data_IF_945809232420
#
_entry.id   IF_945809232420
#
_cell.length_a   1.000
_cell.length_b   1.000
_cell.length_c   1.000
_cell.angle_alpha   90.00
_cell.angle_beta   90.00
_cell.angle_gamma   90.00
#
_symmetry.space_group_name_H-M   'P 1'
#
loop_
_entity.id
_entity.type
_entity.pdbx_description
1 polymer ?
#
# COMPACT_ATOMS: atom_id res chain seq x y z
N UNK A 1 24.07 3.32 5.20
CA UNK A 1 22.68 3.47 4.30
C UNK A 1 21.86 3.33 5.77
N UNK A 2 20.70 4.18 5.79
CA UNK A 2 19.90 4.46 7.50
C UNK A 2 19.51 2.92 8.40
N UNK A 3 19.47 1.92 7.85
CA UNK A 3 19.12 1.08 8.34
C UNK A 3 20.67 0.56 9.04
N UNK A 4 21.51 0.95 8.85
CA UNK A 4 22.46 1.06 10.17
C UNK A 4 22.73 1.89 11.24
N UNK A 5 22.18 2.99 11.22
CA UNK A 5 21.42 3.59 12.72
C UNK A 5 20.73 3.11 13.28
N UNK A 6 19.94 1.64 13.17
CA UNK A 6 18.86 1.17 13.92
C UNK A 6 19.51 -0.57 13.97
N UNK A 7 21.29 -0.62 13.56
CA UNK A 7 21.95 -1.78 13.87
C UNK A 7 21.51 -2.87 15.19
N UNK A 8 21.14 -1.84 16.35
CA UNK A 8 20.68 -2.14 17.70
C UNK A 8 19.74 -1.30 18.17
N UNK A 9 19.39 -1.81 17.24
CA UNK A 9 17.27 -0.75 17.39
C UNK A 9 16.76 -1.15 17.12
N UNK A 10 15.29 -2.30 17.66
CA UNK A 10 14.32 -2.78 17.11
C UNK A 10 13.47 -1.99 17.92
N UNK A 11 11.90 -2.22 16.55
CA UNK A 11 11.18 -1.70 16.65
C UNK A 11 9.82 -2.61 16.63
N UNK A 12 8.78 -2.84 17.56
CA UNK A 12 7.55 -3.23 17.50
C UNK A 12 6.87 -3.09 15.85
N UNK A 13 6.66 -1.80 15.13
CA UNK A 13 6.11 -1.29 13.76
C UNK A 13 6.87 -0.70 13.27
N UNK A 14 6.77 -0.89 11.50
CA UNK A 14 8.07 0.18 11.44
C UNK A 14 6.37 0.45 9.91
N UNK A 15 6.30 2.24 9.71
CA UNK A 15 4.81 2.62 8.85
C UNK A 15 5.79 3.73 7.57
N UNK A 16 5.41 3.09 6.36
CA UNK A 16 5.64 4.00 4.92
C UNK A 16 4.63 4.31 4.47
N UNK A 17 4.22 5.47 4.09
CA UNK A 17 2.88 6.02 3.67
C UNK A 17 2.75 6.87 2.89
N UNK A 18 2.33 6.53 1.22
CA UNK A 18 2.38 7.41 0.16
C UNK A 18 3.92 8.24 0.08
N UNK A 19 4.81 7.50 0.25
CA UNK A 19 5.94 7.82 -0.28
C UNK A 19 7.28 7.18 -1.15
N UNK A 20 6.95 5.83 -1.28
CA UNK A 20 7.67 5.25 -2.32
C UNK A 20 7.74 5.69 -3.36
N UNK A 21 6.40 5.88 -3.89
CA UNK A 21 6.09 6.67 -5.30
C UNK A 21 6.70 7.96 -5.59
N UNK A 22 7.05 8.72 -4.71
CA UNK A 22 8.53 9.52 -4.98
C UNK A 22 9.53 9.47 -4.98
N UNK A 23 9.90 8.10 -5.03
CA UNK A 23 11.77 8.05 -4.84
C UNK A 23 11.93 7.54 -6.14
N UNK A 24 13.09 7.21 -6.28
CA UNK A 24 13.88 6.82 -7.56
C UNK A 24 13.61 5.56 -7.07
N UNK A 25 12.77 4.40 -8.72
CA UNK A 25 12.59 3.52 -8.97
C UNK A 25 13.45 2.25 -8.20
N UNK A 26 14.78 2.58 -8.15
CA UNK A 26 15.76 1.45 -7.70
C UNK A 26 16.09 1.95 -6.12
N UNK A 27 15.10 2.69 -5.96
CA UNK A 27 14.96 2.62 -4.02
C UNK A 27 14.51 1.84 -3.74
N UNK A 28 13.44 1.13 -4.03
CA UNK A 28 12.29 0.29 -3.67
C UNK A 28 12.90 -1.05 -2.90
N UNK A 29 14.15 -1.82 -3.43
CA UNK A 29 14.64 -2.68 -2.67
C UNK A 29 14.98 -2.53 -1.59
N UNK A 30 15.79 -1.00 -1.40
CA UNK A 30 16.37 -0.13 -0.20
C UNK A 30 15.54 0.08 1.36
N UNK A 31 14.43 0.65 0.37
CA UNK A 31 13.37 0.88 1.68
C UNK A 31 12.30 -0.15 2.01
N UNK A 32 12.04 -1.75 0.83
CA UNK A 32 11.63 -2.35 2.11
C UNK A 32 12.78 -3.37 3.09
N UNK A 33 13.89 -3.45 2.48
CA UNK A 33 14.94 -4.30 3.22
C UNK A 33 14.87 -3.16 4.64
N UNK A 34 15.12 -1.84 4.51
CA UNK A 34 15.20 -1.08 6.00
C UNK A 34 13.69 -1.39 6.54
N UNK A 35 12.96 -1.42 6.21
CA UNK A 35 11.53 -1.44 6.82
C UNK A 35 11.02 -2.64 7.61
N UNK A 36 11.55 -3.81 6.82
CA UNK A 36 11.63 -5.25 7.16
C UNK A 36 12.97 -5.57 7.84
N UNK A 37 13.54 -4.95 7.92
CA UNK A 37 14.74 -5.17 9.16
C UNK A 37 15.12 -4.82 10.81
N UNK A 38 13.81 -3.47 10.69
CA UNK A 38 14.06 -3.27 12.02
C UNK A 38 12.63 -3.37 12.95
N UNK A 39 11.65 -3.74 12.46
CA UNK A 39 10.50 -4.33 12.87
C UNK A 39 9.86 -5.45 12.34
N UNK A 40 9.23 -6.36 13.31
CA UNK A 40 8.59 -7.54 12.43
C UNK A 40 7.07 -7.21 12.16
N UNK A 41 6.08 -5.84 12.31
CA UNK A 41 5.35 -5.28 11.64
C UNK A 41 5.04 -4.47 10.45
N UNK A 42 4.66 -4.51 9.53
CA UNK A 42 5.36 -3.06 8.59
C UNK A 42 3.80 -3.14 8.11
N UNK A 43 3.46 -1.86 7.73
CA UNK A 43 2.26 -1.03 7.34
C UNK A 43 2.74 0.14 6.05
N UNK A 44 2.98 -0.59 5.22
CA UNK A 44 3.06 0.17 4.16
C UNK A 44 2.15 0.65 2.87
N UNK A 45 2.17 1.55 2.00
CA UNK A 45 1.10 2.12 1.23
C UNK A 45 2.27 2.93 0.17
N UNK A 46 1.86 2.77 -1.11
CA UNK A 46 2.49 3.54 -2.56
C UNK A 46 1.27 3.71 -3.86
N UNK A 47 1.79 4.75 -4.10
CA UNK A 47 0.50 4.89 -5.04
C UNK A 47 0.92 3.52 -6.51
N UNK A 48 -0.53 3.09 -7.06
CA UNK A 48 -0.11 2.19 -7.39
C UNK A 48 -0.41 2.98 -9.56
N UNK A 49 0.20 2.10 -10.55
CA UNK A 49 -0.03 2.64 -11.34
C UNK A 49 -1.54 3.12 -11.95
N UNK A 50 -0.94 4.21 -12.98
CA UNK A 50 -2.59 4.91 -13.15
C UNK A 50 -2.78 6.02 -11.91
N UNK A 51 -2.51 5.60 -10.71
CA UNK A 51 -2.91 6.54 -9.49
C UNK A 51 -1.70 8.03 -10.14
N UNK A 52 -2.13 8.80 -10.60
CA UNK A 52 -1.63 9.81 -10.51
C UNK A 52 -0.97 10.86 -9.25
N UNK A 53 -0.63 12.02 -9.50
CA UNK A 53 -0.22 12.51 -8.29
C UNK A 53 1.19 13.75 -8.33
N UNK A 54 1.21 14.65 -7.50
CA UNK A 54 2.23 15.34 -7.49
C UNK A 54 3.63 14.62 -7.17
N UNK A 55 4.65 14.65 -7.90
CA UNK A 55 5.74 14.29 -8.18
C UNK A 55 6.10 12.07 -8.14
N UNK A 56 4.93 12.03 -8.73
CA UNK A 56 4.83 10.45 -8.47
C UNK A 56 5.71 9.80 -9.69
N UNK A 57 6.74 9.10 -9.54
CA UNK A 57 8.13 8.81 -10.28
C UNK A 57 8.02 7.47 -10.59
N UNK A 58 7.59 6.53 -9.39
CA UNK A 58 7.80 5.51 -9.13
C UNK A 58 6.18 4.39 -8.89
N UNK A 59 5.41 4.68 -9.84
CA UNK A 59 3.97 3.87 -9.92
C UNK A 59 4.45 2.37 -10.07
N UNK A 60 4.16 1.67 -8.68
CA UNK A 60 5.11 0.14 -8.94
C UNK A 60 3.36 -0.69 -8.39
N UNK A 61 3.12 -1.91 -9.21
CA UNK A 61 2.15 -2.25 -8.84
C UNK A 61 2.21 -2.95 -7.61
N UNK A 62 1.13 -3.21 -7.07
CA UNK A 62 0.81 -4.35 -5.27
C UNK A 62 1.81 -5.41 -5.51
N UNK A 63 1.35 -6.43 -7.22
CA UNK A 63 1.99 -7.74 -7.05
C UNK A 63 3.85 -7.65 -6.69
N UNK A 64 4.67 -6.01 -7.23
CA UNK A 64 5.63 -6.28 -7.04
C UNK A 64 6.19 -5.24 -5.21
N UNK A 65 5.43 -4.25 -5.10
CA UNK A 65 5.73 -4.37 -3.71
C UNK A 65 5.52 -5.65 -2.44
N UNK A 66 4.52 -6.23 -2.82
CA UNK A 66 4.20 -7.62 -2.26
C UNK A 66 5.48 -8.70 -2.42
N UNK A 67 6.20 -8.91 -3.26
CA UNK A 67 7.05 -9.61 -3.74
C UNK A 67 8.62 -8.76 -3.05
N UNK A 68 9.22 -8.23 -2.66
CA UNK A 68 9.69 -7.29 -2.29
C UNK A 68 9.68 -7.66 -0.45
N UNK A 69 8.24 -7.70 -0.01
CA UNK A 69 8.03 -7.63 1.50
C UNK A 69 8.15 -8.92 1.72
N UNK A 70 7.76 -10.03 0.48
CA UNK A 70 7.72 -12.21 0.90
C UNK A 70 8.88 -12.57 0.74
N UNK A 71 10.08 -11.90 0.00
CA UNK A 71 10.91 -12.12 -0.17
C UNK A 71 11.94 -11.91 1.28
N UNK A 72 11.43 -10.89 2.53
CA UNK A 72 12.25 -10.89 3.66
C UNK A 72 10.97 -11.50 5.09
N UNK A 73 9.98 -12.78 4.34
CA UNK A 73 8.94 -13.66 4.73
C UNK A 73 8.08 -13.06 5.68
N UNK A 74 7.59 -11.42 4.96
CA UNK A 74 6.60 -10.96 5.35
C UNK A 74 5.39 -11.50 4.82
N UNK A 75 4.15 -11.18 5.68
CA UNK A 75 3.10 -12.49 5.34
C UNK A 75 1.81 -11.59 4.87
N UNK A 76 1.16 -11.04 4.08
CA UNK A 76 0.08 -9.85 3.92
C UNK A 76 -0.63 -10.18 4.85
N UNK A 77 -0.97 -8.83 5.63
CA UNK A 77 -2.24 -9.57 6.76
C UNK A 77 -3.79 -8.27 6.28
N UNK A 78 -3.76 -7.93 5.51
CA UNK A 78 -4.88 -6.63 5.43
C UNK A 78 -6.02 -6.21 6.21
N UNK A 79 -5.73 -6.22 7.39
CA UNK A 79 -6.03 -5.85 8.24
C UNK A 79 -6.77 -4.27 8.64
N UNK A 80 -5.95 -3.34 7.66
CA UNK A 80 -5.80 -2.30 7.91
C UNK A 80 -7.17 -1.82 7.06
N UNK A 81 -6.96 -2.19 5.62
CA UNK A 81 -8.37 -1.71 4.85
C UNK A 81 -9.40 -2.29 4.84
N UNK A 82 -9.24 -3.72 5.33
CA UNK A 82 -10.44 -4.11 6.30
C UNK A 82 -11.67 -2.80 7.33
N UNK A 83 -10.87 -2.17 7.80
CA UNK A 83 -11.27 -1.24 9.05
C UNK A 83 -11.78 -0.16 7.61
N UNK A 84 -10.90 0.12 7.34
CA UNK A 84 -10.67 1.74 6.62
C UNK A 84 -11.43 1.71 5.29
N UNK A 85 -12.09 1.07 4.88
CA UNK A 85 -12.54 1.12 3.24
C UNK A 85 -13.54 1.30 3.24
N UNK A 86 -14.46 0.93 4.51
CA UNK A 86 -15.40 2.05 4.51
C UNK A 86 -15.98 3.29 5.38
N UNK A 87 -14.39 4.08 5.40
CA UNK A 87 -14.64 5.29 6.24
C UNK A 87 -14.66 6.47 5.25
N UNK A 88 -15.60 7.05 5.07
CA UNK A 88 -15.31 7.62 4.07
C UNK A 88 -14.60 9.17 4.54
N UNK A 89 -14.35 9.51 5.44
CA UNK A 89 -13.52 10.56 6.25
C UNK A 89 -12.02 9.99 5.58
N UNK A 90 -11.81 9.43 5.25
CA UNK A 90 -10.33 8.78 5.38
C UNK A 90 -10.54 9.15 3.70
N UNK A 91 -9.07 9.53 3.18
CA UNK A 91 -8.50 9.59 1.92
C UNK A 91 -8.53 8.56 1.40
N UNK A 92 -9.34 8.49 0.06
CA UNK A 92 -9.37 7.27 -0.97
C UNK A 92 -7.65 6.51 -0.78
N UNK A 93 -6.86 6.85 -1.53
CA UNK A 93 -5.29 6.67 -1.21
C UNK A 93 -4.92 6.07 0.26
N UNK A 94 -5.56 6.33 1.00
CA UNK A 94 -4.93 5.36 2.41
C UNK A 94 -6.11 4.52 2.56
N UNK A 95 -7.26 4.71 2.23
CA UNK A 95 -8.50 3.16 2.22
C UNK A 95 -8.18 2.66 1.40
N UNK A 96 -7.39 2.67 -0.02
CA UNK A 96 -7.22 1.50 -0.76
C UNK A 96 -5.49 1.00 -1.07
N UNK A 97 -4.36 1.54 -0.66
CA UNK A 97 -3.46 1.21 -0.91
C UNK A 97 -2.48 0.67 0.18
N UNK A 98 -3.04 0.96 1.68
CA UNK A 98 -2.43 0.89 2.86
C UNK A 98 -2.42 -0.87 2.92
N UNK A 99 -1.52 -1.56 2.98
CA UNK A 99 -1.31 -2.85 3.81
C UNK A 99 -0.69 -2.42 4.58
N UNK A 100 -0.95 -4.18 5.96
CA UNK A 100 -0.37 -4.58 6.68
C UNK A 100 0.52 -5.85 6.62
N UNK A 101 1.44 -6.37 6.55
CA UNK A 101 2.67 -7.36 6.71
C UNK A 101 3.28 -7.63 7.51
N UNK A 102 2.93 -8.66 8.01
CA UNK A 102 3.58 -9.82 9.66
C UNK A 102 4.43 -10.43 9.23
N UNK A 103 5.81 -10.17 9.89
CA UNK A 103 7.17 -11.35 9.83
C UNK A 103 6.14 -12.69 9.96
N UNK A 104 6.80 -13.62 9.32
CA UNK A 104 6.20 -15.41 9.36
C UNK A 104 6.43 -15.71 10.78
N UNK A 105 7.13 -15.40 11.71
CA UNK A 105 7.48 -16.06 12.84
C UNK A 105 7.01 -15.19 14.27
N UNK A 106 6.32 -13.78 13.67
CA UNK A 106 5.33 -12.78 14.71
C UNK A 106 4.33 -14.01 15.15
N UNK A 107 3.79 -13.41 16.54
CA UNK A 107 2.21 -14.46 16.88
C UNK A 107 1.20 -13.95 16.37
N UNK A 108 1.34 -12.53 15.82
CA UNK A 108 0.07 -11.99 14.70
C UNK A 108 0.21 -12.50 13.92
N UNK A 109 1.17 -13.11 13.24
CA UNK A 109 1.00 -13.84 11.78
C UNK A 109 -0.56 -14.36 11.18
N UNK A 110 -1.16 -13.81 9.82
CA UNK A 110 -2.12 -13.54 9.60
C UNK A 110 -2.50 -15.74 8.86
N UNK A 111 -3.61 -16.00 9.21
CA UNK A 111 -4.01 -17.27 8.38
C UNK A 111 -4.59 -17.13 7.20
N UNK A 112 -4.20 -18.04 6.32
CA UNK A 112 -4.19 -17.80 4.68
C UNK A 112 -5.96 -17.53 4.66
N UNK A 113 -6.63 -18.29 4.84
CA UNK A 113 -8.18 -18.03 4.50
C UNK A 113 -8.90 -16.78 5.08
N UNK A 114 -8.41 -15.91 6.35
CA UNK A 114 -8.91 -14.48 6.49
C UNK A 114 -8.52 -13.55 5.62
N UNK A 115 -7.21 -13.79 5.03
CA UNK A 115 -6.43 -13.10 4.29
C UNK A 115 -6.99 -13.19 2.81
N UNK A 116 -7.15 -13.78 2.07
CA UNK A 116 -7.92 -13.90 1.27
C UNK A 116 -9.43 -13.56 0.34
N UNK A 117 -10.47 -13.20 1.96
CA UNK A 117 -12.01 -12.51 2.32
C UNK A 117 -11.37 -11.23 2.43
N UNK A 118 -10.41 -10.64 3.01
CA UNK A 118 -9.74 -9.34 3.19
C UNK A 118 -9.07 -8.65 1.81
N UNK A 119 -8.55 -9.42 1.34
CA UNK A 119 -7.60 -8.91 -0.21
C UNK A 119 -8.70 -8.65 -1.17
N UNK A 120 -9.87 -9.89 -1.10
CA UNK A 120 -11.13 -9.86 -2.54
C UNK A 120 -12.08 -8.66 -1.84
N UNK A 121 -12.41 -8.24 -0.72
CA UNK A 121 -13.11 -7.38 -0.36
C UNK A 121 -12.63 -5.58 -0.64
N UNK A 122 -10.92 -5.78 -0.41
CA UNK A 122 -10.46 -4.37 -0.61
C UNK A 122 -10.34 -4.41 -1.71
N UNK A 123 -9.82 -4.86 -2.74
CA UNK A 123 -9.32 -4.72 -3.94
C UNK A 123 -10.79 -4.80 -5.33
N UNK A 124 -12.20 -5.10 -4.70
CA UNK A 124 -12.99 -5.09 -4.91
C UNK A 124 -13.68 -3.80 -4.82
N UNK A 125 -13.16 -3.56 -3.47
CA UNK A 125 -13.45 -1.52 -3.00
C UNK A 125 -13.19 -0.69 -3.68
N UNK A 126 -11.85 -1.01 -4.04
CA UNK A 126 -10.63 0.02 -4.65
C UNK A 126 -11.14 -0.10 -6.34
N UNK A 127 -11.66 -1.06 -6.74
CA UNK A 127 -11.66 -0.85 -8.07
C UNK A 127 -13.15 -0.49 -8.38
N UNK A 128 -13.94 -0.62 -7.40
CA UNK A 128 -15.69 0.13 -7.42
C UNK A 128 -15.13 1.87 -7.53
N UNK A 129 -14.44 2.08 -6.51
CA UNK A 129 -13.98 3.61 -6.44
C UNK A 129 -13.68 3.89 -7.48
N UNK A 130 -12.82 3.26 -8.04
CA UNK A 130 -12.06 3.68 -9.38
C UNK A 130 -12.90 4.28 -10.25
N UNK A 131 -13.55 2.93 -10.46
CA UNK A 131 -14.85 3.27 -11.09
C UNK A 131 -16.20 4.36 -11.27
N UNK A 132 -16.06 4.68 -9.86
CA UNK A 132 -17.21 5.77 -9.41
C UNK A 132 -16.67 6.94 -9.76
N UNK A 133 -15.12 7.55 -9.73
CA UNK A 133 -14.22 8.69 -10.08
C UNK A 133 -14.43 8.68 -11.33
N UNK A 134 -14.02 7.90 -12.28
CA UNK A 134 -13.72 8.06 -13.51
C UNK A 134 -15.12 8.26 -14.05
N UNK A 135 -16.73 7.81 -13.76
CA UNK A 135 -17.92 7.86 -13.88
C UNK A 135 -17.89 9.49 -13.67
N UNK A 136 -17.81 10.11 -12.84
CA UNK A 136 -17.96 11.42 -12.14
C UNK A 136 -17.11 12.55 -13.28
N UNK A 137 -16.16 11.70 -13.16
CA UNK A 137 -15.16 13.37 -14.26
C UNK A 137 -15.46 12.69 -15.62
N UNK A 138 -15.98 11.72 -16.43
CA UNK A 138 -16.50 11.29 -17.49
C UNK A 138 -18.17 12.59 -17.91
N UNK A 139 -18.87 12.57 -16.72
CA UNK A 139 -19.91 13.07 -16.60
C UNK A 139 -19.83 15.21 -16.75
N UNK A 140 -18.58 15.19 -15.71
CA UNK A 140 -18.11 16.09 -15.93
C UNK A 140 -17.71 17.06 -16.97
N UNK A 141 -17.07 16.69 -17.86
CA UNK A 141 -16.13 16.57 -19.33
C UNK A 141 -17.41 17.13 -19.83
N UNK A 142 -18.16 15.83 -19.84
CA UNK A 142 -19.91 16.20 -21.22
C UNK A 142 -20.95 17.44 -20.05
N UNK A 143 -20.66 17.36 -18.87
CA UNK A 143 -21.25 18.96 -18.76
C UNK A 143 -20.30 20.38 -19.10
N UNK A 144 -19.59 20.30 -19.11
CA UNK A 144 -18.18 21.73 -19.10
C UNK A 144 -18.02 21.98 -20.69
N UNK A 145 -18.42 20.92 -21.38
CA UNK A 145 -18.28 20.96 -22.98
C UNK A 145 -16.44 20.85 -23.46
N UNK A 146 -15.74 21.06 -22.19
CA UNK A 146 -14.30 20.95 -22.38
C UNK A 146 -13.47 19.53 -22.67
N UNK A 147 -13.13 19.17 -23.66
CA UNK A 147 -12.37 17.79 -24.21
C UNK A 147 -11.23 18.78 -23.76
N UNK A 148 -10.43 17.69 -22.58
CA UNK A 148 -8.83 17.78 -23.09
C UNK A 148 -8.20 17.45 -24.22
#
# INVERSE_FOLDING_TARGET
AIANFFQDKHFDLAISLEVAEHLQPESSPTIINWLTKVAPVVIFSAAVPGQGGHGHINLRTRDYWHSLLTESNFMISDRIREKLRNHPSVAPWYRYNVLDYVHANHPQVPQTNEVITRLIASESAAATAYYEESTKLYLLEQKTGICN
#
